data_IF_517106707796
#
_entry.id   IF_517106707796
#
_cell.length_a   1.000
_cell.length_b   1.000
_cell.length_c   1.000
_cell.angle_alpha   90.00
_cell.angle_beta   90.00
_cell.angle_gamma   90.00
#
_symmetry.space_group_name_H-M   'P 1'
#
loop_
_entity.id
_entity.type
_entity.pdbx_description
1 polymer ?
#
# COMPACT_ATOMS: atom_id res chain seq x y z
N UNK A 1 -7.52 15.31 9.02
CA UNK A 1 -8.23 14.02 9.04
C UNK A 1 -8.01 13.57 10.14
N UNK A 2 -8.68 13.15 10.89
CA UNK A 2 -8.41 12.05 11.96
C UNK A 2 -8.14 10.25 11.05
N UNK A 3 -7.80 9.75 11.38
CA UNK A 3 -8.23 8.48 11.31
C UNK A 3 -6.71 7.73 11.36
N UNK A 4 -6.05 7.05 9.52
CA UNK A 4 -4.62 6.44 10.28
C UNK A 4 -3.36 7.39 9.89
N UNK A 5 -2.60 7.35 10.25
CA UNK A 5 -1.42 7.75 10.40
C UNK A 5 -0.63 8.29 8.85
N UNK A 6 -0.50 9.32 8.59
CA UNK A 6 0.81 9.37 7.33
C UNK A 6 2.04 8.37 7.07
N UNK A 7 1.69 7.82 6.21
CA UNK A 7 2.54 6.42 5.66
C UNK A 7 2.15 5.48 7.11
N UNK A 8 0.81 5.14 6.50
CA UNK A 8 0.16 4.07 7.37
C UNK A 8 0.11 2.83 5.67
N UNK A 9 0.38 1.62 5.65
CA UNK A 9 -0.26 0.64 4.63
C UNK A 9 -1.43 0.34 4.42
N UNK A 10 -2.20 1.19 3.18
CA UNK A 10 -3.73 0.47 3.31
C UNK A 10 -4.15 -0.34 2.60
N UNK A 11 -5.13 -0.47 2.34
CA UNK A 11 -6.33 -1.40 1.59
C UNK A 11 -7.18 -0.19 1.60
N UNK A 12 -6.94 0.12 0.03
CA UNK A 12 -8.47 1.07 -0.12
C UNK A 12 -9.44 0.55 -1.09
N UNK A 13 -10.30 0.23 -1.26
CA UNK A 13 -11.24 0.20 -2.01
C UNK A 13 -12.62 1.39 -2.19
N UNK A 14 -12.10 0.99 -4.07
CA UNK A 14 -12.94 2.02 -4.71
C UNK A 14 -14.51 1.41 -4.98
N UNK A 15 -15.14 2.79 -5.81
CA UNK A 15 -16.07 2.18 -6.25
C UNK A 15 -16.26 2.86 -7.65
N UNK A 16 -17.13 2.46 -8.74
CA UNK A 16 -17.69 3.36 -10.17
C UNK A 16 -16.03 3.52 -10.81
N UNK A 17 -15.66 2.73 -11.02
CA UNK A 17 -15.60 0.67 -11.02
C UNK A 17 -14.86 0.41 -9.77
N UNK A 18 -15.40 -1.09 -9.38
CA UNK A 18 -14.87 -1.22 -8.06
C UNK A 18 -12.85 -1.47 -8.36
N UNK A 19 -12.54 -1.19 -7.37
CA UNK A 19 -11.06 -1.52 -7.69
C UNK A 19 -10.21 -1.58 -6.22
N UNK A 20 -9.36 -2.66 -5.99
CA UNK A 20 -8.49 -1.94 -4.38
C UNK A 20 -7.12 -2.32 -5.25
N UNK A 21 -6.81 -1.36 -4.19
CA UNK A 21 -5.72 -0.84 -4.28
C UNK A 21 -4.65 -0.93 -2.77
N UNK A 22 -3.04 -1.52 -2.64
CA UNK A 22 -2.75 -1.48 -1.55
C UNK A 22 -1.82 -0.10 -1.61
N UNK A 23 -1.33 0.07 -0.71
CA UNK A 23 -0.09 1.00 -0.11
C UNK A 23 -0.14 1.85 0.58
N UNK A 24 1.20 2.84 0.10
CA UNK A 24 1.23 3.62 1.75
C UNK A 24 0.11 4.79 1.51
N UNK A 25 -0.19 5.13 2.80
CA UNK A 25 -1.14 6.67 2.80
C UNK A 25 -0.54 7.82 2.58
N UNK A 26 -0.09 8.52 2.10
CA UNK A 26 0.75 9.93 1.62
C UNK A 26 -0.13 11.10 2.42
N UNK A 27 -1.27 11.65 2.23
CA UNK A 27 -2.31 11.95 2.70
C UNK A 27 -3.56 12.09 2.48
N UNK A 28 -4.32 12.73 2.88
CA UNK A 28 -5.84 13.08 3.12
C UNK A 28 -6.49 13.97 3.03
N UNK A 29 -7.25 14.57 2.20
CA UNK A 29 -7.53 16.24 2.36
C UNK A 29 -9.24 15.77 1.66
N UNK A 30 -9.90 16.70 2.23
CA UNK A 30 -11.44 17.06 1.57
C UNK A 30 -11.78 16.59 0.72
N UNK A 31 -10.52 16.60 -0.75
CA UNK A 31 -10.92 16.41 -1.77
C UNK A 31 -11.00 15.06 -2.30
N UNK A 32 -9.98 14.12 -1.40
CA UNK A 32 -9.81 13.17 -1.49
C UNK A 32 -8.44 12.18 -1.17
N UNK A 33 -7.35 11.14 -1.13
CA UNK A 33 -6.25 10.76 -0.69
C UNK A 33 -5.22 10.48 -1.83
N UNK A 34 -4.21 10.97 -1.21
CA UNK A 34 -3.13 10.71 -2.18
C UNK A 34 -2.49 9.10 -1.82
N UNK A 35 -2.17 8.00 -2.40
CA UNK A 35 -1.64 6.98 -2.06
C UNK A 35 -0.42 6.55 -3.27
N UNK A 36 1.01 6.13 -2.54
CA UNK A 36 1.61 5.11 -3.28
C UNK A 36 1.58 3.79 -3.38
N UNK A 37 0.92 3.60 -4.17
CA UNK A 37 0.46 2.22 -4.47
C UNK A 37 0.44 0.93 -5.65
N UNK A 38 -0.62 0.13 -5.87
CA UNK A 38 -0.33 -1.00 -6.41
C UNK A 38 -1.74 -1.17 -6.56
N UNK A 39 -2.60 -1.50 -7.74
CA UNK A 39 -3.70 -2.41 -7.69
C UNK A 39 -3.39 -3.93 -7.20
N UNK A 40 -4.32 -4.46 -6.65
CA UNK A 40 -4.15 -5.52 -5.50
C UNK A 40 -3.88 -7.22 -6.57
N UNK A 41 -4.63 -6.74 -7.91
CA UNK A 41 -4.17 -7.51 -8.63
C UNK A 41 -2.85 -7.59 -9.69
N UNK A 42 -2.34 -6.25 -8.65
CA UNK A 42 -0.48 -6.81 -9.51
C UNK A 42 0.04 -6.88 -8.45
N UNK A 43 -0.10 -6.83 -7.28
CA UNK A 43 0.58 -7.20 -5.81
C UNK A 43 1.85 -8.37 -6.01
N UNK A 44 0.79 -9.65 -6.50
CA UNK A 44 1.57 -10.67 -6.56
C UNK A 44 2.65 -10.62 -7.64
N UNK A 45 2.39 -10.21 -8.96
CA UNK A 45 3.14 -10.24 -9.50
C UNK A 45 4.44 -9.15 -9.04
N UNK A 46 4.10 -8.12 -8.54
CA UNK A 46 4.98 -7.25 -7.92
C UNK A 46 6.10 -7.95 -6.89
N UNK A 47 5.63 -8.55 -5.98
CA UNK A 47 6.42 -9.36 -5.17
C UNK A 47 7.34 -10.48 -6.22
N UNK A 48 6.34 -10.96 -6.70
CA UNK A 48 7.65 -12.22 -7.70
C UNK A 48 8.78 -11.55 -8.30
N UNK A 49 8.52 -10.28 -8.66
CA UNK A 49 9.72 -9.61 -9.34
C UNK A 49 10.44 -9.16 -8.50
N UNK A 50 10.48 -8.55 -7.55
CA UNK A 50 11.36 -8.43 -6.33
C UNK A 50 12.36 -9.27 -6.29
N UNK A 51 11.90 -10.94 -6.25
CA UNK A 51 12.40 -11.74 -5.91
C UNK A 51 13.29 -12.45 -6.64
N UNK A 52 12.73 -12.48 -7.57
CA UNK A 52 13.61 -12.51 -9.06
C UNK A 52 14.65 -11.69 -9.59
N UNK A 53 14.64 -10.91 -9.00
CA UNK A 53 15.49 -9.56 -9.84
C UNK A 53 15.42 -9.15 -11.08
N UNK A 54 14.70 -9.39 -11.79
CA UNK A 54 14.49 -9.31 -12.81
C UNK A 54 13.79 -8.05 -13.44
N UNK A 55 13.86 -7.56 -14.43
CA UNK A 55 13.69 -6.17 -14.80
C UNK A 55 12.48 -5.57 -14.08
N UNK A 56 12.51 -4.77 -13.69
CA UNK A 56 10.94 -4.28 -12.39
C UNK A 56 10.41 -3.61 -13.77
N UNK A 57 9.05 -4.06 -14.23
CA UNK A 57 7.96 -3.25 -15.01
C UNK A 57 6.69 -3.49 -14.53
N UNK A 58 6.71 -3.75 -13.19
CA UNK A 58 5.33 -3.61 -12.08
C UNK A 58 5.82 -2.30 -11.08
N UNK A 59 5.56 -1.84 -10.71
CA UNK A 59 6.38 -0.68 -9.16
C UNK A 59 5.00 -0.05 -8.95
N UNK A 60 5.31 0.43 -7.39
CA UNK A 60 4.40 1.48 -7.16
C UNK A 60 4.71 2.62 -8.25
N UNK A 61 2.73 3.29 -7.43
CA UNK A 61 2.60 4.53 -8.17
C UNK A 61 2.40 5.44 -7.52
N UNK A 62 2.31 6.63 -7.61
CA UNK A 62 1.47 7.68 -6.71
C UNK A 62 0.47 8.01 -7.31
N UNK A 63 -0.89 8.19 -6.84
CA UNK A 63 -1.75 8.20 -7.55
C UNK A 63 -3.16 8.98 -6.30
N UNK A 64 -4.37 9.80 -6.99
CA UNK A 64 -4.78 10.47 -6.46
C UNK A 64 -6.48 9.69 -6.63
N UNK A 65 -6.98 9.92 -5.47
CA UNK A 65 -8.47 8.81 -5.22
C UNK A 65 -9.69 10.41 -5.05
N UNK A 66 -10.12 10.98 -6.11
CA UNK A 66 -11.10 11.71 -5.22
C UNK A 66 -11.99 10.86 -4.15
N UNK A 67 -12.63 11.55 -3.79
CA UNK A 67 -13.01 11.01 -2.57
C UNK A 67 -14.64 9.97 -3.13
N UNK A 68 -15.17 10.50 -3.59
CA UNK A 68 -16.29 10.25 -4.30
C UNK A 68 -16.17 8.54 -4.62
N UNK A 69 -14.56 8.36 -5.04
CA UNK A 69 -14.60 7.38 -5.56
C UNK A 69 -14.02 6.17 -4.48
N UNK A 70 -14.28 6.45 -2.77
CA UNK A 70 -13.47 6.13 -2.03
C UNK A 70 -14.97 5.63 -1.32
N UNK A 71 -14.98 3.98 -1.49
CA UNK A 71 -16.20 3.18 -0.85
C UNK A 71 -15.41 2.84 0.52
N UNK A 72 -14.20 2.36 1.19
CA UNK A 72 -13.78 2.21 2.55
C UNK A 72 -12.30 2.19 2.11
N UNK A 73 -11.56 2.59 3.39
CA UNK A 73 -9.92 2.59 3.22
C UNK A 73 -9.64 1.96 5.16
N UNK A 74 -8.99 0.75 5.18
CA UNK A 74 -8.99 0.05 5.83
C UNK A 74 -6.97 0.02 6.13
N UNK A 75 -6.60 -0.20 7.33
CA UNK A 75 -4.71 -0.44 7.45
C UNK A 75 -5.07 -1.97 7.02
N UNK A 76 -3.58 -2.57 6.43
CA UNK A 76 -3.20 -3.76 6.06
C UNK A 76 -2.64 -4.57 7.27
N UNK A 77 -3.57 -5.28 7.84
CA UNK A 77 -3.39 -5.96 9.00
C UNK A 77 -4.06 -7.62 8.97
N UNK A 78 -3.54 -8.10 10.15
CA UNK A 78 -4.28 -9.80 9.89
C UNK A 78 -5.24 -9.58 10.44
N UNK A 79 -6.68 -10.25 9.99
CA UNK A 79 -7.77 -10.27 10.26
C UNK A 79 -7.89 -11.90 10.61
N UNK A 80 -8.46 -12.20 11.73
CA UNK A 80 -8.27 -13.69 12.28
C UNK A 80 -7.08 -14.33 11.92
N UNK A 81 -7.11 -15.65 11.25
CA UNK A 81 -6.19 -16.75 10.40
C UNK A 81 -5.62 -15.88 9.31
N UNK A 82 -6.07 -14.82 8.63
CA UNK A 82 -5.79 -14.50 7.46
C UNK A 82 -4.58 -13.09 7.53
N UNK A 83 -3.33 -13.87 7.10
CA UNK A 83 -2.67 -12.32 6.92
C UNK A 83 -2.78 -11.39 6.67
N UNK A 84 -1.79 -10.15 6.73
CA UNK A 84 -2.21 -9.07 6.12
C UNK A 84 -1.38 -9.17 4.62
N UNK A 85 -1.24 -8.41 3.88
CA UNK A 85 -0.17 -8.60 2.57
C UNK A 85 1.15 -8.04 3.07
N UNK A 86 1.53 -6.85 3.78
CA UNK A 86 2.42 -6.58 4.15
C UNK A 86 2.96 -7.96 4.84
N UNK A 87 2.59 -8.62 5.47
CA UNK A 87 3.08 -9.91 5.71
C UNK A 87 3.18 -11.40 4.87
N UNK A 88 2.70 -11.03 3.96
CA UNK A 88 2.90 -12.31 2.76
C UNK A 88 4.06 -11.66 2.21
N UNK A 89 4.26 -10.27 1.84
CA UNK A 89 5.58 -9.90 1.32
C UNK A 89 6.29 -9.69 2.24
N UNK A 90 6.69 -9.90 3.45
CA UNK A 90 7.65 -10.04 4.63
C UNK A 90 8.33 -11.39 4.61
N UNK A 91 7.36 -12.21 4.56
CA UNK A 91 7.80 -13.80 4.01
C UNK A 91 8.61 -14.50 2.71
N UNK A 92 7.95 -13.54 1.86
CA UNK A 92 8.39 -13.99 0.74
C UNK A 92 9.87 -13.42 -0.06
N UNK A 93 9.73 -11.89 0.75
CA UNK A 93 10.64 -10.77 0.10
C UNK A 93 11.65 -11.10 1.09
N UNK A 94 11.44 -11.24 2.41
CA UNK A 94 12.50 -11.57 3.45
C UNK A 94 12.67 -10.25 4.25
N UNK A 95 12.11 -8.95 3.80
CA UNK A 95 12.32 -7.85 4.81
C UNK A 95 10.67 -7.32 4.84
N UNK A 96 10.36 -6.46 5.70
CA UNK A 96 9.27 -5.48 5.90
C UNK A 96 8.89 -4.65 4.36
N UNK A 97 7.53 -4.34 3.85
CA UNK A 97 7.56 -3.46 2.81
C UNK A 97 7.65 -2.41 3.16
N UNK A 98 8.00 -2.03 4.40
CA UNK A 98 8.66 -0.39 5.20
C UNK A 98 9.72 0.02 4.26
N UNK A 99 10.52 -1.37 4.73
CA UNK A 99 11.52 -1.06 4.85
C UNK A 99 12.31 -0.81 3.20
N UNK A 100 11.60 -2.03 2.25
CA UNK A 100 11.72 -1.92 1.06
C UNK A 100 11.38 -0.62 -0.14
N UNK A 101 10.47 -0.46 0.35
CA UNK A 101 9.70 0.74 0.08
C UNK A 101 10.53 2.03 0.23
N UNK A 102 10.82 2.52 1.74
CA UNK A 102 12.12 3.38 2.45
C UNK A 102 11.37 4.26 2.98
N UNK A 103 10.09 4.26 3.89
CA UNK A 103 8.78 4.82 4.00
C UNK A 103 10.34 5.04 5.54
N UNK A 104 10.04 6.17 6.20
CA UNK A 104 10.60 6.59 7.75
C UNK A 104 9.85 6.38 8.07
N UNK A 105 9.65 4.63 9.57
CA UNK A 105 8.54 4.42 10.03
C UNK A 105 9.32 5.09 11.76
N UNK A 106 8.68 6.45 11.28
CA UNK A 106 9.31 7.46 12.56
C UNK A 106 10.35 8.00 12.26
N UNK A 107 11.04 7.62 11.75
CA UNK A 107 12.13 7.56 11.18
C UNK A 107 12.98 7.54 10.61
N UNK A 108 13.15 7.85 10.70
CA UNK A 108 13.92 8.00 10.47
C UNK A 108 14.52 8.93 9.84
N UNK A 109 14.52 9.38 10.14
CA UNK A 109 15.27 9.13 9.42
C UNK A 109 15.91 9.78 9.31
N UNK A 110 16.34 10.27 9.79
CA UNK A 110 16.82 10.10 9.06
C UNK A 110 18.06 10.83 9.65
N UNK A 111 18.31 10.91 9.54
CA UNK A 111 19.52 10.80 9.60
C UNK A 111 19.40 11.04 9.67
#
# INVERSE_FOLDING_TARGET
MEGFPQNSIVIVNLVNPKEKFWGVLMSVSAAGLTLRGINLDSFEDWVRQIVSREEVSIDLVTMFFPLFRLERMFLDEPVGAIRSYSDHFTEVVGIRPEKYIGIAAGNEEVH
#
